data_IF_857775525267
#
_entry.id   IF_857775525267
#
_cell.length_a   1.000
_cell.length_b   1.000
_cell.length_c   1.000
_cell.angle_alpha   90.00
_cell.angle_beta   90.00
_cell.angle_gamma   90.00
#
_symmetry.space_group_name_H-M   'P 1'
#
loop_
_entity.id
_entity.type
_entity.pdbx_description
1 polymer ?
#
# COMPACT_ATOMS: atom_id res chain seq x y z
N UNK A 1 26.20 -13.69 5.74
CA UNK A 1 25.57 -13.22 5.15
C UNK A 1 25.47 -11.40 5.10
N UNK A 2 26.74 -10.96 4.66
CA UNK A 2 26.85 -9.14 4.70
C UNK A 2 26.39 -8.73 3.77
N UNK A 3 26.03 -8.99 2.23
CA UNK A 3 25.06 -8.54 1.27
C UNK A 3 24.13 -8.13 1.22
N UNK A 4 23.36 -8.96 2.43
CA UNK A 4 21.60 -8.74 2.33
C UNK A 4 21.38 -7.78 3.04
N UNK A 5 22.33 -7.37 4.38
CA UNK A 5 22.03 -6.27 4.78
C UNK A 5 22.56 -4.94 4.56
N UNK A 6 23.47 -5.02 3.95
CA UNK A 6 24.18 -3.64 2.81
C UNK A 6 23.13 -3.33 2.06
N UNK A 7 22.17 -4.04 1.26
CA UNK A 7 21.40 -4.03 0.33
C UNK A 7 19.84 -3.43 1.14
N UNK A 8 19.24 -4.10 2.31
CA UNK A 8 18.66 -3.64 3.21
C UNK A 8 18.38 -2.21 3.56
N UNK A 9 19.66 -1.77 4.14
CA UNK A 9 20.05 -0.66 4.52
C UNK A 9 20.07 0.59 3.50
N UNK A 10 20.75 0.38 2.57
CA UNK A 10 20.67 1.50 1.13
C UNK A 10 19.36 1.21 0.61
N UNK A 11 18.19 -0.01 0.63
CA UNK A 11 17.06 0.42 0.44
C UNK A 11 15.87 1.30 1.50
N UNK A 12 16.39 1.29 2.60
CA UNK A 12 15.97 1.95 3.74
C UNK A 12 15.78 3.38 3.53
N UNK A 13 16.87 3.98 2.42
CA UNK A 13 17.30 5.30 2.35
C UNK A 13 15.63 5.83 1.34
N UNK A 14 15.16 6.90 1.99
CA UNK A 14 13.99 7.54 1.25
C UNK A 14 14.23 7.49 -0.40
N UNK A 15 15.59 8.27 -0.58
CA UNK A 15 16.41 8.38 -2.28
C UNK A 15 16.37 7.32 -2.83
N UNK A 16 16.96 6.26 -1.93
CA UNK A 16 16.57 4.79 -3.10
C UNK A 16 15.49 4.15 -3.45
N UNK A 17 14.88 4.48 -2.52
CA UNK A 17 13.41 3.77 -2.47
C UNK A 17 12.28 4.68 -3.33
N UNK A 18 12.42 6.08 -3.65
CA UNK A 18 11.72 7.04 -4.11
C UNK A 18 12.50 6.36 -5.92
N UNK A 19 13.45 6.39 -6.32
CA UNK A 19 14.40 5.98 -7.54
C UNK A 19 13.89 4.72 -7.97
N UNK A 20 13.89 3.35 -7.29
CA UNK A 20 13.22 2.20 -7.28
C UNK A 20 11.58 2.30 -7.93
N UNK A 21 10.87 3.06 -6.99
CA UNK A 21 9.58 3.18 -7.12
C UNK A 21 8.71 3.92 -8.28
N UNK A 22 9.43 5.14 -8.45
CA UNK A 22 9.22 6.07 -8.82
C UNK A 22 8.68 5.97 -10.58
N UNK A 23 9.39 5.17 -11.55
CA UNK A 23 9.11 4.53 -12.64
C UNK A 23 7.34 3.79 -12.73
N UNK A 24 6.89 3.38 -11.36
CA UNK A 24 5.89 2.42 -11.36
C UNK A 24 4.71 3.05 -10.63
N UNK A 25 4.84 4.45 -9.67
CA UNK A 25 4.17 4.45 -9.10
C UNK A 25 3.05 5.04 -9.92
N UNK A 26 2.84 5.88 -10.96
CA UNK A 26 1.63 6.13 -11.69
C UNK A 26 0.69 4.87 -12.52
N UNK A 27 1.73 3.68 -13.08
CA UNK A 27 1.38 2.51 -13.18
C UNK A 27 0.32 1.87 -12.14
N UNK A 28 1.00 1.40 -10.95
CA UNK A 28 0.15 1.08 -9.93
C UNK A 28 -0.87 1.88 -9.31
N UNK A 29 -0.98 3.17 -9.79
CA UNK A 29 -2.09 3.89 -9.20
C UNK A 29 -3.47 3.52 -10.29
N UNK A 30 -2.95 3.32 -11.70
CA UNK A 30 -4.03 3.19 -12.80
C UNK A 30 -5.21 2.70 -12.39
N UNK A 31 -4.90 1.60 -11.62
CA UNK A 31 -6.16 0.90 -11.32
C UNK A 31 -7.78 1.98 -10.33
N UNK A 32 -6.39 2.46 -9.25
CA UNK A 32 -7.20 3.40 -8.57
C UNK A 32 -8.28 4.41 -9.00
N UNK A 33 -7.41 4.52 -10.04
CA UNK A 33 -7.94 6.51 -10.97
C UNK A 33 -9.03 5.74 -11.88
N UNK A 34 -9.05 4.52 -12.68
CA UNK A 34 -9.79 4.00 -13.09
C UNK A 34 -11.57 3.51 -12.38
N UNK A 35 -11.15 3.19 -10.96
CA UNK A 35 -12.65 2.62 -10.42
C UNK A 35 -12.85 4.04 -9.21
N UNK A 36 -12.32 5.20 -9.48
CA UNK A 36 -12.54 5.90 -8.22
C UNK A 36 -12.18 7.48 -8.51
N UNK A 37 -13.73 8.40 -8.43
CA UNK A 37 -13.50 9.89 -8.54
C UNK A 37 -12.73 10.44 -7.30
N UNK A 38 -11.54 10.77 -7.46
CA UNK A 38 -11.09 11.60 -6.29
C UNK A 38 -11.43 12.66 -5.90
N UNK A 39 -12.52 13.05 -6.96
CA UNK A 39 -12.78 14.67 -6.38
C UNK A 39 -14.55 14.42 -5.38
N UNK A 40 -14.47 13.03 -5.46
CA UNK A 40 -15.16 13.02 -4.52
C UNK A 40 -14.86 12.45 -3.07
N UNK A 41 -13.57 12.30 -3.30
CA UNK A 41 -12.94 11.55 -1.59
C UNK A 41 -12.77 12.68 -0.84
N UNK A 42 -13.18 13.28 0.16
CA UNK A 42 -12.60 14.08 1.72
C UNK A 42 -11.27 14.23 2.30
N UNK A 43 -12.09 12.69 3.20
CA UNK A 43 -10.58 12.32 3.98
C UNK A 43 -9.91 11.27 3.85
N UNK A 44 -8.79 11.20 3.72
CA UNK A 44 -7.48 10.24 3.46
C UNK A 44 -6.80 9.78 4.31
N UNK A 45 -7.08 8.40 4.86
CA UNK A 45 -5.62 7.48 5.30
C UNK A 45 -4.58 6.79 4.43
N UNK A 46 -3.70 7.24 4.64
CA UNK A 46 -2.52 6.42 3.57
C UNK A 46 -1.41 5.48 4.46
N UNK A 47 -1.95 4.60 4.42
CA UNK A 47 -1.33 3.46 5.10
C UNK A 47 -0.42 2.64 5.26
N UNK A 48 0.92 3.14 5.76
CA UNK A 48 1.96 2.69 5.24
C UNK A 48 2.51 3.65 4.19
N UNK A 49 2.26 4.77 4.31
CA UNK A 49 2.66 5.39 3.18
C UNK A 49 4.24 6.41 2.61
N UNK A 50 5.15 5.03 3.38
CA UNK A 50 6.34 5.38 3.48
C UNK A 50 6.76 6.83 3.35
N UNK A 51 7.70 7.26 2.39
CA UNK A 51 8.14 8.68 2.26
C UNK A 51 7.25 9.61 1.25
N UNK A 52 6.04 9.15 1.29
CA UNK A 52 5.09 9.95 0.94
C UNK A 52 5.06 10.04 -0.76
N UNK A 53 5.15 8.69 -1.27
CA UNK A 53 5.27 8.49 -2.77
C UNK A 53 4.07 8.47 -3.58
N UNK A 54 2.90 8.77 -2.94
CA UNK A 54 1.56 8.86 -3.04
C UNK A 54 0.56 10.07 -3.16
N UNK A 55 1.32 11.36 -1.54
CA UNK A 55 0.57 12.08 -1.02
C UNK A 55 0.67 13.14 -2.38
N UNK A 56 1.54 13.54 -3.28
CA UNK A 56 0.96 14.61 -4.17
C UNK A 56 -0.53 14.23 -4.84
N UNK A 57 -1.02 13.13 -4.88
CA UNK A 57 -2.27 12.83 -5.45
C UNK A 57 -3.78 13.09 -4.82
N UNK A 58 -3.58 13.55 -3.50
CA UNK A 58 -4.36 13.94 -2.38
C UNK A 58 -4.17 15.51 -1.77
N UNK A 59 -3.40 16.11 -2.68
CA UNK A 59 -3.62 17.77 -2.18
C UNK A 59 -4.24 18.27 -2.20
N UNK A 60 -4.80 18.65 -1.36
CA UNK A 60 -6.49 19.90 -1.05
C UNK A 60 -7.26 18.78 -0.43
N UNK A 61 -6.91 17.22 -0.07
CA UNK A 61 -7.83 16.51 0.71
C UNK A 61 -7.69 16.82 2.10
N UNK A 62 -8.29 16.26 3.24
CA UNK A 62 -7.79 15.86 4.94
C UNK A 62 -7.39 14.71 4.44
N UNK A 63 -5.77 14.64 4.46
CA UNK A 63 -5.19 13.93 4.73
C UNK A 63 -4.20 13.49 4.85
N UNK A 64 -3.89 12.22 5.65
CA UNK A 64 -3.25 11.75 6.88
C UNK A 64 -2.31 10.20 6.68
N UNK A 65 -1.00 10.53 6.36
CA UNK A 65 -0.05 9.34 6.28
C UNK A 65 0.68 8.82 7.21
N UNK A 66 0.60 7.73 7.40
CA UNK A 66 0.97 7.01 8.64
C UNK A 66 1.78 5.82 8.17
N UNK A 67 3.15 5.89 8.84
CA UNK A 67 4.42 4.98 8.56
C UNK A 67 5.37 5.03 9.76
N UNK A 68 5.36 3.37 10.05
CA UNK A 68 6.23 2.66 11.44
C UNK A 68 7.70 3.72 11.19
N UNK A 69 8.51 4.02 10.22
CA UNK A 69 9.84 4.68 9.68
C UNK A 69 9.45 5.77 10.08
N UNK A 70 10.67 6.36 11.07
CA UNK A 70 10.27 8.18 11.27
C UNK A 70 11.52 8.98 10.41
N UNK A 71 12.45 8.01 9.43
CA UNK A 71 12.91 8.45 8.49
C UNK A 71 12.14 8.77 6.89
N UNK A 72 10.88 8.10 6.95
CA UNK A 72 9.99 8.46 6.15
C UNK A 72 9.54 9.54 6.05
N UNK A 73 8.69 9.48 7.53
CA UNK A 73 7.83 10.82 7.95
C UNK A 73 8.51 11.47 7.69
N UNK A 74 9.74 11.45 8.13
CA UNK A 74 10.49 13.25 8.20
C UNK A 74 10.84 13.34 6.59
N UNK A 75 11.41 12.42 5.96
CA UNK A 75 11.20 12.85 4.28
C UNK A 75 9.88 13.27 3.80
N UNK A 76 9.06 12.72 4.44
CA UNK A 76 7.61 12.79 3.40
C UNK A 76 6.88 14.53 3.80
N UNK A 77 7.17 14.95 5.36
CA UNK A 77 7.52 16.26 5.94
C UNK A 77 7.49 17.25 4.99
N UNK A 78 8.97 17.03 4.93
CA UNK A 78 9.54 17.48 4.00
C UNK A 78 9.34 18.44 2.43
N UNK A 79 8.92 17.71 1.97
CA UNK A 79 8.07 17.40 0.73
C UNK A 79 6.85 17.62 0.51
N UNK A 80 5.94 17.25 1.54
CA UNK A 80 4.71 17.53 1.04
C UNK A 80 3.90 18.90 2.39
N UNK A 81 3.12 19.21 2.29
CA UNK A 81 2.16 20.01 2.86
C UNK A 81 1.24 19.49 3.75
N UNK A 82 1.31 18.08 3.80
CA UNK A 82 0.10 17.39 4.02
C UNK A 82 0.66 16.76 5.46
N UNK A 83 -0.38 15.91 6.41
CA UNK A 83 -0.31 15.45 7.59
C UNK A 83 0.52 14.37 7.27
N UNK A 84 1.44 13.59 8.35
CA UNK A 84 2.04 12.65 8.60
C UNK A 84 2.40 12.10 10.04
N UNK A 85 1.85 11.37 10.23
CA UNK A 85 2.51 10.39 11.80
C UNK A 85 3.46 9.20 11.99
N UNK A 86 4.10 9.05 12.50
CA UNK A 86 5.17 7.59 12.80
C UNK A 86 3.96 7.22 13.64
N UNK A 87 3.59 5.86 13.10
CA UNK A 87 2.76 5.18 13.86
C UNK A 87 2.86 3.53 13.66
N UNK A 88 2.49 2.65 14.40
CA UNK A 88 2.20 1.23 14.18
C UNK A 88 0.72 1.28 14.01
N UNK A 89 0.37 0.73 12.85
CA UNK A 89 -1.18 0.62 12.15
C UNK A 89 -1.72 -0.22 13.01
N UNK A 90 -1.07 -1.84 13.52
CA UNK A 90 -2.02 -2.72 13.67
C UNK A 90 -2.15 -1.96 15.32
N UNK A 91 -1.79 -0.91 15.67
CA UNK A 91 -2.14 -0.42 17.36
C UNK A 91 -2.82 0.84 17.23
N UNK A 92 -2.88 2.15 16.11
CA UNK A 92 -2.70 2.77 15.91
C UNK A 92 -4.16 3.31 15.86
N UNK A 93 -5.07 4.23 16.82
CA UNK A 93 -6.24 4.75 16.77
C UNK A 93 -6.34 6.48 16.09
N UNK A 94 -7.04 7.00 15.82
CA UNK A 94 -7.11 8.54 15.43
C UNK A 94 -7.57 8.92 17.12
N UNK A 95 -6.93 9.87 17.75
CA UNK A 95 -6.72 10.62 18.77
C UNK A 95 -8.21 11.47 19.25
N UNK A 96 -9.21 11.53 18.02
CA UNK A 96 -10.45 12.15 17.93
C UNK A 96 -11.35 11.51 17.36
N UNK A 97 -11.31 10.05 17.18
CA UNK A 97 -11.98 9.48 17.12
C UNK A 97 -12.62 9.20 15.51
N UNK A 98 -12.17 10.25 14.17
CA UNK A 98 -11.62 10.33 13.05
C UNK A 98 -12.15 9.00 12.37
N UNK A 99 -12.93 8.93 11.21
CA UNK A 99 -13.29 7.95 10.12
C UNK A 99 -12.60 8.56 8.80
N UNK A 100 -12.12 7.45 7.83
CA UNK A 100 -11.97 7.86 6.06
C UNK A 100 -13.01 7.55 5.05
N UNK A 101 -13.10 8.21 4.80
CA UNK A 101 -13.66 7.96 3.54
C UNK A 101 -12.80 7.03 2.51
N UNK A 102 -11.38 6.96 2.55
CA UNK A 102 -10.21 6.58 1.45
C UNK A 102 -9.22 5.97 1.98
N UNK A 103 -9.20 4.73 2.65
CA UNK A 103 -8.10 4.50 3.04
C UNK A 103 -6.74 3.45 1.98
N UNK A 104 -6.11 4.17 1.93
CA UNK A 104 -5.17 3.43 0.80
C UNK A 104 -3.70 2.68 1.37
N UNK A 105 -3.70 1.09 0.85
CA UNK A 105 -2.80 0.57 1.67
C UNK A 105 -1.86 0.11 0.22
N UNK A 106 -0.67 0.40 -0.22
CA UNK A 106 0.21 0.31 -1.08
C UNK A 106 1.39 0.11 -0.78
N UNK A 107 1.24 -1.29 -1.70
CA UNK A 107 2.95 -2.41 -1.59
C UNK A 107 3.16 -2.36 0.44
N UNK A 108 2.47 -2.91 0.93
CA UNK A 108 2.73 -2.80 2.31
C UNK A 108 2.51 -3.85 2.94
N UNK A 109 1.34 -5.06 2.73
CA UNK A 109 0.67 -6.56 2.83
C UNK A 109 1.69 -7.49 2.59
N UNK A 110 2.80 -7.50 1.77
CA UNK A 110 3.79 -8.53 1.16
C UNK A 110 5.07 -8.52 2.91
N UNK A 111 5.26 -7.74 3.46
CA UNK A 111 5.77 -6.64 4.28
C UNK A 111 5.43 -7.47 5.98
N UNK A 112 4.47 -8.20 5.50
CA UNK A 112 3.68 -8.84 7.04
C UNK A 112 3.20 -9.86 7.15
N UNK A 113 3.73 -10.79 8.19
CA UNK A 113 3.44 -11.82 8.44
C UNK A 113 1.96 -12.02 8.10
N UNK A 114 0.69 -13.64 7.94
CA UNK A 114 -0.91 -13.57 7.97
C UNK A 114 -1.09 -12.85 8.99
N UNK A 115 -1.15 -13.01 10.16
CA UNK A 115 -1.80 -12.87 11.33
C UNK A 115 -1.25 -11.34 11.84
N UNK A 116 -0.68 -10.61 11.25
CA UNK A 116 -0.27 -9.16 11.30
C UNK A 116 -1.11 -8.62 10.34
N UNK A 117 -1.23 -9.31 8.99
CA UNK A 117 -2.28 -8.56 7.85
C UNK A 117 -3.65 -8.80 8.27
N UNK A 118 -3.72 -9.91 8.95
CA UNK A 118 -6.01 -9.84 9.64
C UNK A 118 -5.89 -8.78 10.69
N UNK A 119 -4.77 -8.71 11.81
CA UNK A 119 -4.90 -7.55 13.12
C UNK A 119 -5.43 -5.94 12.12
N UNK A 120 -4.22 -5.45 11.05
CA UNK A 120 -4.06 -4.90 10.65
C UNK A 120 -5.26 -4.37 9.50
N UNK A 121 -5.86 -5.03 8.65
CA UNK A 121 -7.01 -5.15 8.01
C UNK A 121 -8.49 -5.07 8.89
N UNK A 122 -8.30 -5.92 9.74
CA UNK A 122 -9.28 -5.98 10.80
C UNK A 122 -9.38 -4.12 11.00
N UNK A 123 -8.04 -3.61 12.11
CA UNK A 123 -8.26 -2.47 12.37
C UNK A 123 -8.60 -1.32 11.24
N UNK A 124 -8.21 -1.25 9.85
CA UNK A 124 -8.61 -0.26 9.27
C UNK A 124 -9.77 -0.79 8.72
N UNK A 125 -10.58 -1.38 8.48
CA UNK A 125 -12.31 -2.10 8.68
C UNK A 125 -12.63 -1.00 9.48
N UNK A 126 -12.49 -1.20 10.75
CA UNK A 126 -13.17 -0.34 12.25
C UNK A 126 -12.77 1.52 11.48
N UNK A 127 -12.36 1.98 10.76
CA UNK A 127 -11.66 3.61 10.56
C UNK A 127 -12.41 3.70 9.04
N UNK A 128 -13.05 2.93 8.23
CA UNK A 128 -13.84 3.25 7.53
C UNK A 128 -15.28 3.92 7.76
N UNK A 129 -15.49 4.92 6.93
CA UNK A 129 -17.21 5.56 7.17
C UNK A 129 -17.69 4.81 6.61
N UNK A 130 -19.28 4.88 6.96
CA UNK A 130 -20.12 3.99 6.19
C UNK A 130 -20.03 3.46 4.82
N UNK A 131 -20.11 4.69 4.19
CA UNK A 131 -19.33 5.04 2.26
C UNK A 131 -18.46 4.52 1.95
N UNK A 132 -17.38 4.46 2.69
CA UNK A 132 -15.75 4.89 2.96
C UNK A 132 -15.44 2.99 2.26
N UNK A 133 -13.66 3.44 1.41
CA UNK A 133 -13.54 1.96 1.21
C UNK A 133 -11.94 2.11 1.29
N UNK A 134 -11.68 0.49 1.43
CA UNK A 134 -9.82 0.70 1.63
C UNK A 134 -10.08 0.24 -0.36
N UNK A 135 -8.77 0.40 -0.51
CA UNK A 135 -7.96 0.71 -1.62
C UNK A 135 -6.39 -0.25 -1.32
N UNK A 136 -6.54 -1.32 -1.56
CA UNK A 136 -5.25 -2.29 -1.67
C UNK A 136 -4.75 -2.38 -2.95
N UNK A 137 -3.43 -1.88 -2.84
CA UNK A 137 -2.05 -2.41 -4.14
C UNK A 137 -1.20 -3.13 -3.34
N UNK A 138 -0.89 -4.66 -4.07
CA UNK A 138 0.27 -5.29 -3.38
C UNK A 138 0.35 -6.36 -4.36
N UNK A 139 1.27 -7.06 -3.57
CA UNK A 139 2.38 -7.84 -4.70
C UNK A 139 1.72 -9.17 -4.63
N UNK A 140 1.79 -9.27 -5.86
CA UNK A 140 1.55 -11.09 -6.50
C UNK A 140 2.65 -12.00 -6.20
N UNK A 141 2.60 -13.65 -5.93
CA UNK A 141 3.20 -14.09 -5.88
C UNK A 141 2.79 -15.22 -7.62
N UNK A 142 3.26 -14.84 -8.12
CA UNK A 142 2.97 -15.86 -9.62
C UNK A 142 2.85 -17.42 -9.32
N UNK A 143 2.39 -18.22 -9.50
CA UNK A 143 2.41 -19.54 -9.56
C UNK A 143 2.94 -20.38 -10.81
N UNK A 144 3.30 -19.48 -11.89
CA UNK A 144 4.21 -20.07 -12.84
C UNK A 144 5.48 -19.51 -12.91
N UNK A 145 6.93 -20.05 -12.88
CA UNK A 145 8.25 -20.21 -13.13
C UNK A 145 8.10 -18.70 -14.12
N UNK A 146 8.97 -17.65 -14.04
CA UNK A 146 8.81 -16.34 -14.77
C UNK A 146 9.72 -15.15 -13.89
N UNK A 147 10.35 -14.24 -14.27
CA UNK A 147 10.68 -13.02 -14.57
C UNK A 147 10.03 -12.16 -13.26
N UNK A 148 8.95 -11.96 -12.85
CA UNK A 148 8.04 -11.57 -12.44
C UNK A 148 8.33 -12.39 -10.89
N UNK A 149 7.93 -13.78 -11.27
CA UNK A 149 8.22 -14.15 -9.60
C UNK A 149 9.34 -14.53 -9.59
N UNK A 150 10.45 -14.20 -10.04
CA UNK A 150 12.00 -14.40 -9.52
C UNK A 150 11.97 -12.86 -8.19
N UNK A 151 11.44 -11.95 -9.36
CA UNK A 151 11.32 -10.77 -8.62
C UNK A 151 10.46 -10.37 -7.59
N UNK A 152 9.58 -11.06 -7.84
CA UNK A 152 8.99 -11.10 -6.44
C UNK A 152 9.07 -11.98 -5.14
N UNK A 153 10.02 -13.29 -5.10
CA UNK A 153 10.72 -13.57 -4.45
C UNK A 153 12.10 -12.64 -4.13
N UNK A 154 12.55 -11.88 -4.74
CA UNK A 154 13.80 -10.68 -4.37
C UNK A 154 13.56 -9.89 -3.96
N UNK A 155 12.18 -9.36 -4.14
CA UNK A 155 11.44 -8.23 -2.93
C UNK A 155 12.12 -8.73 -1.66
N UNK A 156 12.16 -7.03 -0.97
CA UNK A 156 12.22 -7.04 0.52
C UNK A 156 11.14 -7.33 1.57
N UNK A 157 10.34 -7.94 0.91
CA UNK A 157 8.76 -8.52 1.35
C UNK A 157 8.96 -9.83 1.64
N UNK A 158 8.74 -10.62 3.38
CA UNK A 158 9.41 -11.73 3.13
C UNK A 158 8.05 -12.84 2.79
N UNK A 159 6.94 -11.97 2.48
CA UNK A 159 5.70 -12.73 2.58
C UNK A 159 4.59 -12.29 1.53
N UNK A 160 5.09 -13.00 0.29
CA UNK A 160 4.73 -12.47 -0.98
C UNK A 160 3.48 -13.56 -1.37
N UNK A 161 2.03 -13.53 -1.58
CA UNK A 161 0.97 -14.18 -1.60
C UNK A 161 0.46 -14.44 -3.06
N UNK A 162 0.36 -16.02 -3.41
CA UNK A 162 -0.68 -15.90 -4.40
C UNK A 162 -2.00 -15.08 -4.31
N UNK A 163 -2.47 -15.36 -5.47
CA UNK A 163 -3.44 -14.39 -5.83
C UNK A 163 -4.80 -14.38 -5.02
N UNK A 164 -5.00 -16.11 -5.22
CA UNK A 164 -6.16 -16.51 -4.30
C UNK A 164 -6.47 -16.45 -2.97
N UNK A 165 -5.10 -16.21 -2.31
CA UNK A 165 -4.66 -16.03 -0.91
C UNK A 165 -4.90 -14.77 -0.13
N UNK A 166 -4.73 -13.97 -1.41
CA UNK A 166 -5.25 -12.36 -1.33
C UNK A 166 -6.17 -12.27 -1.37
N UNK A 167 -6.93 -12.89 -1.67
CA UNK A 167 -8.70 -13.00 -2.34
C UNK A 167 -9.43 -13.36 -1.19
N UNK A 168 -9.35 -14.31 -0.52
CA UNK A 168 -9.33 -15.16 1.10
C UNK A 168 -9.09 -14.09 2.05
N UNK A 169 -7.84 -13.57 2.20
CA UNK A 169 -7.72 -12.37 2.99
C UNK A 169 -9.05 -11.04 3.20
N UNK A 170 -8.79 -10.74 1.86
CA UNK A 170 -9.24 -9.02 1.90
C UNK A 170 -11.02 -9.30 2.17
N UNK A 171 -11.40 -10.41 1.46
CA UNK A 171 -13.02 -10.85 1.23
C UNK A 171 -13.52 -11.02 3.41
N UNK A 172 -12.06 -11.62 3.47
CA UNK A 172 -12.65 -11.44 5.19
C UNK A 172 -12.97 -10.33 6.08
N UNK A 173 -12.23 -9.23 5.80
CA UNK A 173 -12.39 -8.48 6.20
C UNK A 173 -13.26 -6.84 5.88
N UNK A 174 -13.77 -7.18 4.39
CA UNK A 174 -14.14 -6.38 3.33
C UNK A 174 -15.49 -7.00 2.61
N UNK A 175 -16.45 -6.28 2.40
CA UNK A 175 -17.05 -6.34 0.88
C UNK A 175 -16.72 -5.93 -0.23
N UNK A 176 -16.11 -7.19 -1.25
CA UNK A 176 -15.44 -6.70 -2.45
C UNK A 176 -16.57 -5.70 -3.07
N UNK A 177 -16.00 -4.92 -3.94
CA UNK A 177 -16.36 -3.99 -4.72
C UNK A 177 -15.47 -4.16 -6.24
N UNK A 178 -13.89 -4.13 -5.77
CA UNK A 178 -13.20 -4.56 -6.98
C UNK A 178 -11.84 -5.37 -6.86
N UNK A 179 -12.46 -6.83 -7.35
CA UNK A 179 -11.09 -7.31 -7.60
C UNK A 179 -10.50 -7.64 -8.82
N UNK A 180 -8.82 -6.97 -8.85
CA UNK A 180 -8.76 -6.80 -10.32
C UNK A 180 -6.74 -6.84 -10.40
N UNK A 181 -6.44 -8.03 -10.87
CA UNK A 181 -5.05 -8.66 -10.89
C UNK A 181 -4.44 -7.68 -11.85
N UNK A 182 -3.59 -7.02 -12.06
CA UNK A 182 -2.62 -6.34 -12.95
C UNK A 182 -0.99 -6.64 -13.23
N UNK A 183 -0.51 -6.43 -13.79
CA UNK A 183 1.07 -6.66 -14.49
C UNK A 183 1.31 -4.97 -15.03
N UNK A 184 2.55 -5.03 -14.20
CA UNK A 184 3.56 -3.66 -14.29
C UNK A 184 4.47 -3.97 -15.61
N UNK A 185 4.51 -3.91 -16.61
CA UNK A 185 5.62 -3.98 -17.80
C UNK A 185 6.20 -2.80 -17.94
N UNK A 186 7.44 -3.49 -18.48
CA UNK A 186 8.53 -2.39 -19.28
C UNK A 186 9.38 -3.08 -20.42
N UNK A 187 9.03 -2.65 -21.62
CA UNK A 187 9.77 -2.96 -22.86
C UNK A 187 9.07 -4.29 -23.57
N UNK A 188 7.34 -4.41 -23.04
CA UNK A 188 7.38 -5.38 -23.02
C UNK A 188 7.26 -6.70 -22.45
N UNK A 189 7.90 -6.61 -21.21
CA UNK A 189 8.10 -7.94 -20.06
C UNK A 189 7.44 -7.26 -19.37
N UNK A 190 6.33 -8.17 -18.55
CA UNK A 190 5.87 -8.31 -17.14
C UNK A 190 6.79 -8.58 -16.53
N UNK A 191 7.20 -7.26 -15.50
CA UNK A 191 8.33 -7.46 -14.20
C UNK A 191 7.43 -7.69 -12.90
N UNK A 192 6.17 -7.35 -12.64
CA UNK A 192 5.22 -7.52 -11.22
C UNK A 192 4.21 -7.47 -11.58
N UNK A 193 3.75 -8.63 -11.08
CA UNK A 193 2.17 -8.83 -11.08
C UNK A 193 1.56 -8.15 -9.79
N UNK A 194 0.39 -7.59 -9.60
CA UNK A 194 -0.10 -6.73 -8.36
C UNK A 194 -1.93 -7.14 -8.53
N UNK A 195 -2.36 -7.20 -7.46
CA UNK A 195 -3.62 -7.30 -7.41
C UNK A 195 -4.06 -5.85 -6.76
N UNK A 196 -5.10 -5.18 -7.45
CA UNK A 196 -5.95 -4.23 -6.92
C UNK A 196 -7.25 -4.77 -6.16
N UNK A 197 -7.56 -4.02 -4.92
CA UNK A 197 -8.51 -4.53 -4.01
C UNK A 197 -9.49 -3.18 -3.85
N UNK A 198 -10.67 -2.75 -4.17
CA UNK A 198 -11.74 -1.88 -3.37
C UNK A 198 -12.83 -2.52 -2.37
N UNK A 199 -13.11 -2.69 -1.21
CA UNK A 199 -13.53 -3.00 -0.45
C UNK A 199 -14.36 -1.75 0.54
N UNK A 200 -15.36 -1.72 0.66
CA UNK A 200 -16.49 -1.57 1.52
C UNK A 200 -16.22 -1.91 3.18
N UNK A 201 -16.99 -1.53 4.18
CA UNK A 201 -17.28 -2.18 5.83
C UNK A 201 -18.09 -3.03 5.62
N UNK A 202 -17.56 -3.86 6.33
CA UNK A 202 -18.61 -5.44 6.62
C UNK A 202 -19.93 -4.49 7.53
#
# INVERSE_FOLDING_TARGET
>A
MPVLHIVYDMLANPAVYRMWQAPFADAKFGPIRRHNDLRQVRRVLDAGCGPGTNAHLFYGLDYLGLDLNPKYIESARKRHPLQFDVADLCTWEPPDGRKFDFILLNSLLHHLDTPSVHRLLSQLSRLLTPDGHVHIVDLILPAQLSLSRGLALADRGDYPRPLELWQEIFEQHFQPVVFEPFSLTMAGLSLWQLVYFKGAAR
#
